data_IF_251983569101
#
_entry.id   IF_251983569101
#
_cell.length_a   1.000
_cell.length_b   1.000
_cell.length_c   1.000
_cell.angle_alpha   90.00
_cell.angle_beta   90.00
_cell.angle_gamma   90.00
#
_symmetry.space_group_name_H-M   'P 1'
#
loop_
_entity.id
_entity.type
_entity.pdbx_description
1 polymer ?
#
# COMPACT_ATOMS: atom_id res chain seq x y z
N UNK A 1 -37.17 -57.32 -9.81
CA UNK A 1 -38.74 -57.99 -8.97
C UNK A 1 -39.27 -56.50 -8.14
N UNK A 2 -40.31 -56.42 -8.10
CA UNK A 2 -41.12 -55.23 -7.94
C UNK A 2 -41.16 -54.92 -6.09
N UNK A 3 -41.25 -54.17 -6.07
CA UNK A 3 -41.74 -53.54 -4.29
C UNK A 3 -41.30 -51.84 -4.34
N UNK A 4 -42.33 -51.41 -4.78
CA UNK A 4 -43.62 -50.73 -3.98
C UNK A 4 -43.62 -50.03 -2.79
N UNK A 5 -44.18 -49.11 -2.49
CA UNK A 5 -44.81 -48.16 -1.36
C UNK A 5 -44.46 -48.23 -0.01
N UNK A 6 -44.90 -46.95 0.91
CA UNK A 6 -45.99 -46.45 1.22
C UNK A 6 -46.01 -45.31 2.19
N UNK A 7 -46.68 -44.10 1.42
CA UNK A 7 -46.86 -42.78 2.06
C UNK A 7 -47.57 -42.96 3.65
N UNK A 8 -47.08 -42.26 4.78
CA UNK A 8 -47.83 -42.18 5.60
C UNK A 8 -47.65 -40.37 6.28
N UNK A 9 -48.82 -39.71 5.81
CA UNK A 9 -48.81 -38.38 6.31
C UNK A 9 -49.10 -38.85 7.94
N UNK A 10 -48.77 -37.51 8.41
CA UNK A 10 -49.03 -37.19 10.28
C UNK A 10 -49.10 -35.74 9.86
N UNK A 11 -50.29 -34.93 9.97
CA UNK A 11 -50.08 -33.57 10.40
C UNK A 11 -50.31 -33.28 12.06
N UNK A 12 -49.84 -32.67 12.57
CA UNK A 12 -50.14 -32.27 13.99
C UNK A 12 -50.01 -31.17 14.27
N UNK A 13 -50.89 -30.50 14.81
CA UNK A 13 -51.44 -29.09 14.68
C UNK A 13 -51.47 -28.50 16.09
N UNK A 14 -50.90 -27.07 16.79
CA UNK A 14 -50.84 -26.10 17.74
C UNK A 14 -50.12 -26.24 18.80
N UNK A 15 -49.21 -25.07 18.33
CA UNK A 15 -48.15 -24.70 19.65
C UNK A 15 -48.06 -23.07 19.62
N UNK A 16 -48.87 -22.15 19.63
CA UNK A 16 -48.56 -20.44 19.44
C UNK A 16 -47.92 -20.03 20.91
N UNK A 17 -46.93 -20.09 20.98
CA UNK A 17 -46.42 -19.16 21.95
C UNK A 17 -45.88 -17.83 21.49
N UNK A 18 -46.55 -16.69 21.83
CA UNK A 18 -46.03 -15.72 21.67
C UNK A 18 -44.80 -14.83 22.58
N UNK A 19 -43.85 -15.08 21.91
CA UNK A 19 -42.58 -14.16 22.98
C UNK A 19 -42.18 -13.29 22.46
N UNK A 20 -42.69 -11.98 23.30
CA UNK A 20 -42.36 -10.92 22.44
C UNK A 20 -40.90 -10.70 23.18
N UNK A 21 -40.06 -11.49 21.76
CA UNK A 21 -38.47 -10.92 21.48
C UNK A 21 -38.44 -9.50 21.40
N UNK A 22 -37.50 -8.85 22.56
CA UNK A 22 -37.12 -7.17 21.87
C UNK A 22 -36.10 -7.24 20.89
N UNK A 23 -36.90 -6.91 19.67
CA UNK A 23 -35.74 -6.30 18.44
C UNK A 23 -34.19 -5.70 19.00
N UNK A 24 -33.93 -6.08 19.51
CA UNK A 24 -32.57 -5.44 19.31
C UNK A 24 -31.61 -5.10 17.87
N UNK A 25 -32.36 -3.84 17.62
CA UNK A 25 -31.81 -2.93 16.52
C UNK A 25 -30.30 -3.36 16.45
N UNK A 26 -29.24 -3.75 16.02
CA UNK A 26 -28.00 -4.00 15.38
C UNK A 26 -28.16 -3.10 14.55
N UNK A 27 -27.53 -1.86 15.08
CA UNK A 27 -26.97 -0.71 14.09
C UNK A 27 -25.86 -1.16 13.44
N UNK A 28 -26.01 -1.70 12.37
CA UNK A 28 -24.73 -1.95 10.86
C UNK A 28 -24.80 -0.37 10.90
N UNK A 29 -23.74 0.41 11.33
CA UNK A 29 -22.83 1.49 10.88
C UNK A 29 -22.19 0.70 9.57
N UNK A 30 -23.00 1.20 8.25
CA UNK A 30 -22.77 0.97 7.18
C UNK A 30 -21.53 1.76 6.97
N UNK A 31 -20.42 1.58 7.59
CA UNK A 31 -18.78 2.36 7.15
C UNK A 31 -19.33 3.44 5.74
N UNK A 32 -19.66 4.02 5.60
CA UNK A 32 -19.58 5.12 4.48
C UNK A 32 -18.46 4.94 3.91
N UNK A 33 -18.27 4.55 2.60
CA UNK A 33 -16.62 4.43 2.21
C UNK A 33 -16.36 6.32 1.90
N UNK A 34 -15.57 6.65 2.25
CA UNK A 34 -15.25 8.05 2.05
C UNK A 34 -14.99 7.82 0.31
N UNK A 35 -15.52 8.78 -0.22
CA UNK A 35 -14.79 8.60 -1.52
C UNK A 35 -13.56 9.30 -1.50
N UNK A 36 -12.61 8.30 -1.85
CA UNK A 36 -11.10 9.17 -2.01
C UNK A 36 -11.86 10.05 -2.83
N UNK A 37 -10.95 11.32 -2.58
CA UNK A 37 -10.92 12.83 -3.84
C UNK A 37 -9.96 12.03 -4.63
N UNK A 38 -10.11 11.78 -5.98
CA UNK A 38 -9.16 11.32 -6.69
C UNK A 38 -8.67 12.56 -7.30
N UNK A 39 -7.31 12.91 -6.78
CA UNK A 39 -6.61 14.22 -7.08
C UNK A 39 -6.05 13.53 -8.28
N UNK A 40 -5.95 14.09 -9.39
CA UNK A 40 -5.49 14.56 -11.15
C UNK A 40 -3.69 13.91 -10.72
N UNK A 41 -3.72 13.13 -11.62
CA UNK A 41 -2.59 12.47 -11.39
C UNK A 41 -1.47 13.17 -12.10
N UNK A 42 -1.11 14.34 -11.67
CA UNK A 42 0.21 14.55 -12.01
C UNK A 42 1.40 14.01 -12.40
N UNK A 43 2.34 14.53 -13.76
CA UNK A 43 2.75 13.87 -14.71
C UNK A 43 3.93 14.27 -13.52
N UNK A 44 5.19 13.18 -13.56
CA UNK A 44 6.56 13.85 -12.57
C UNK A 44 7.48 13.19 -13.45
N UNK A 45 8.15 14.34 -13.47
CA UNK A 45 10.10 14.25 -14.48
C UNK A 45 10.78 13.95 -13.43
N UNK A 46 11.41 12.66 -13.71
CA UNK A 46 12.03 12.43 -12.77
C UNK A 46 13.81 12.29 -13.08
N UNK A 47 14.61 12.87 -12.58
CA UNK A 47 16.24 13.12 -13.17
C UNK A 47 16.20 11.60 -13.42
N UNK A 48 17.82 11.52 -14.00
CA UNK A 48 18.10 10.73 -14.71
C UNK A 48 19.45 10.35 -14.65
N UNK A 49 20.13 11.78 -14.29
CA UNK A 49 21.46 11.97 -13.48
C UNK A 49 21.59 11.25 -11.87
N UNK A 50 22.93 11.47 -11.68
CA UNK A 50 22.96 10.86 -9.70
C UNK A 50 23.01 12.55 -9.67
N UNK A 51 22.12 12.59 -8.92
CA UNK A 51 21.64 13.71 -7.74
C UNK A 51 21.64 13.80 -6.44
N UNK A 52 22.17 12.55 -6.40
CA UNK A 52 22.15 12.36 -4.43
C UNK A 52 23.54 13.06 -4.01
N UNK A 53 23.69 13.33 -2.77
CA UNK A 53 24.62 13.98 -1.78
C UNK A 53 25.87 12.95 -1.30
N UNK A 54 25.68 11.92 -1.93
CA UNK A 54 26.77 10.92 -2.04
C UNK A 54 26.97 9.80 -3.09
N UNK A 55 28.05 9.49 -3.06
CA UNK A 55 28.66 8.54 -4.04
C UNK A 55 27.92 7.45 -4.22
N UNK A 56 27.14 6.91 -5.81
CA UNK A 56 26.99 5.75 -6.12
C UNK A 56 27.63 4.53 -5.85
N UNK A 57 26.73 3.48 -5.29
CA UNK A 57 28.13 2.15 -5.09
C UNK A 57 27.70 1.42 -6.24
N UNK A 58 29.09 0.76 -6.58
CA UNK A 58 29.43 -0.41 -7.78
C UNK A 58 28.35 -1.65 -7.17
N UNK A 59 28.03 -2.14 -5.88
CA UNK A 59 27.78 -3.04 -5.49
C UNK A 59 25.92 -3.29 -5.80
N UNK A 60 25.78 -1.76 -6.05
CA UNK A 60 24.04 -1.94 -6.38
C UNK A 60 23.71 -2.02 -7.45
N UNK A 61 22.15 -1.69 -8.15
CA UNK A 61 21.63 -1.22 -9.23
C UNK A 61 20.86 -0.30 -8.67
N UNK A 62 20.64 0.82 -9.19
CA UNK A 62 20.06 2.21 -8.84
C UNK A 62 19.42 2.10 -10.31
N UNK A 63 17.82 2.56 -9.31
CA UNK A 63 16.97 3.64 -10.55
C UNK A 63 15.62 3.84 -9.90
N UNK A 64 15.37 5.00 -10.53
CA UNK A 64 13.88 6.15 -9.87
C UNK A 64 12.90 4.94 -10.49
N UNK A 65 12.06 5.13 -9.54
CA UNK A 65 10.38 4.93 -9.76
C UNK A 65 9.29 5.39 -9.22
N UNK A 66 7.97 5.32 -9.61
CA UNK A 66 7.24 6.01 -9.31
C UNK A 66 6.26 5.09 -8.65
N UNK A 67 5.37 5.40 -7.91
CA UNK A 67 4.25 4.97 -7.91
C UNK A 67 3.25 5.38 -7.08
N UNK A 68 1.90 4.78 -6.65
CA UNK A 68 0.61 5.91 -6.05
C UNK A 68 0.41 5.65 -4.62
N UNK A 69 -0.01 6.30 -4.20
CA UNK A 69 -0.43 6.05 -2.89
C UNK A 69 -1.99 5.91 -3.28
N UNK A 70 -2.16 5.94 -1.76
CA UNK A 70 -3.98 5.38 -1.25
C UNK A 70 -5.10 6.75 -1.71
N UNK A 71 -4.33 7.80 -1.77
CA UNK A 71 -4.81 9.27 -2.41
C UNK A 71 -4.71 9.67 -4.01
N UNK A 72 -4.08 9.07 -4.50
CA UNK A 72 -4.15 8.86 -6.20
C UNK A 72 -1.92 9.86 -6.55
N UNK A 73 -1.80 10.32 -4.94
CA UNK A 73 -0.60 11.04 -5.52
C UNK A 73 0.24 10.01 -6.28
N UNK A 74 1.53 10.59 -6.93
CA UNK A 74 2.35 9.99 -7.55
C UNK A 74 3.24 10.41 -6.52
N UNK A 75 4.22 9.26 -6.09
CA UNK A 75 5.24 9.35 -5.13
C UNK A 75 6.54 8.81 -6.23
N UNK A 76 7.67 9.95 -5.90
CA UNK A 76 8.98 9.37 -6.13
C UNK A 76 9.74 8.47 -5.59
N UNK A 77 10.70 7.97 -6.30
CA UNK A 77 11.57 6.68 -5.09
C UNK A 77 12.62 6.16 -6.14
N UNK A 78 13.53 6.50 -5.21
CA UNK A 78 14.76 5.59 -5.47
C UNK A 78 14.96 3.89 -5.06
N UNK A 79 14.82 3.10 -5.74
CA UNK A 79 14.80 1.88 -5.97
C UNK A 79 16.33 1.17 -5.97
N UNK A 80 17.05 0.90 -4.79
CA UNK A 80 18.42 0.17 -4.91
C UNK A 80 18.36 -1.67 -4.58
N UNK A 81 18.85 -2.02 -5.44
CA UNK A 81 18.99 -3.68 -5.92
C UNK A 81 20.22 -4.30 -5.30
N UNK A 82 20.89 -5.29 -4.91
CA UNK A 82 21.79 -5.61 -4.75
C UNK A 82 22.27 -6.18 -6.20
N UNK A 83 23.37 -6.38 -6.71
CA UNK A 83 23.75 -6.96 -7.88
C UNK A 83 24.02 -8.09 -8.22
N UNK A 84 23.99 -8.81 -7.04
CA UNK A 84 24.24 -10.41 -6.94
C UNK A 84 22.88 -10.69 -6.25
N UNK A 85 22.02 -9.98 -6.26
CA UNK A 85 20.42 -10.38 -6.04
C UNK A 85 20.15 -12.07 -6.68
N UNK A 86 19.75 -12.68 -6.14
CA UNK A 86 19.36 -13.91 -6.63
C UNK A 86 18.24 -14.63 -5.60
N UNK A 87 16.84 -15.15 -6.84
CA UNK A 87 15.60 -15.36 -6.22
C UNK A 87 15.11 -14.13 -4.82
N UNK A 88 13.81 -14.58 -4.37
CA UNK A 88 13.17 -13.38 -3.42
C UNK A 88 14.32 -12.84 -2.47
N UNK A 89 14.16 -11.14 -2.14
CA UNK A 89 15.07 -10.74 -1.07
C UNK A 89 14.02 -9.98 0.06
N UNK A 90 14.23 -9.96 1.18
CA UNK A 90 13.71 -8.63 2.42
C UNK A 90 14.03 -7.68 1.29
N UNK A 91 12.24 -6.79 1.79
CA UNK A 91 12.48 -5.54 1.11
C UNK A 91 12.34 -4.43 2.53
N UNK A 92 12.54 -3.29 2.10
CA UNK A 92 12.53 -2.27 3.19
C UNK A 92 12.55 -0.68 2.45
N UNK A 93 11.22 -0.60 2.40
CA UNK A 93 11.16 1.33 2.52
C UNK A 93 11.74 1.79 3.74
N UNK A 94 12.34 2.84 3.18
CA UNK A 94 12.79 4.30 3.73
C UNK A 94 12.36 5.57 3.92
N UNK A 95 11.64 5.79 4.54
CA UNK A 95 11.46 7.06 4.75
C UNK A 95 12.28 8.69 5.39
N UNK A 96 12.40 9.50 4.97
CA UNK A 96 13.38 10.66 4.90
C UNK A 96 12.67 11.24 6.65
N UNK A 97 13.61 12.27 7.62
CA UNK A 97 12.89 13.05 8.06
C UNK A 97 12.13 14.07 7.55
N UNK A 98 11.47 14.55 7.86
CA UNK A 98 10.51 16.17 7.68
C UNK A 98 11.64 17.11 6.70
N UNK A 99 10.73 17.38 6.13
CA UNK A 99 11.72 18.07 4.71
C UNK A 99 12.97 18.20 4.27
N UNK A 100 13.00 16.55 4.41
CA UNK A 100 14.25 15.84 3.62
C UNK A 100 13.88 15.44 2.05
N UNK A 101 14.83 15.17 1.31
CA UNK A 101 14.55 14.47 0.64
C UNK A 101 15.21 12.93 -0.07
N UNK A 102 14.95 12.28 -0.93
CA UNK A 102 15.52 11.04 -0.67
C UNK A 102 16.49 10.74 -1.50
N UNK A 103 17.31 12.28 -1.86
CA UNK A 103 18.69 11.81 -2.11
C UNK A 103 19.81 12.62 -1.43
N UNK A 104 19.40 12.47 -0.24
CA UNK A 104 19.62 12.31 1.39
C UNK A 104 20.30 11.70 1.59
N UNK A 105 20.02 11.60 3.21
CA UNK A 105 20.14 10.79 4.39
C UNK A 105 19.43 9.50 4.13
N UNK A 106 17.88 9.34 3.52
CA UNK A 106 17.50 8.29 3.43
C UNK A 106 17.99 7.23 2.36
N UNK A 107 18.47 8.47 1.05
CA UNK A 107 18.80 7.40 0.06
C UNK A 107 20.20 6.71 0.59
N UNK A 108 20.72 7.29 0.98
CA UNK A 108 22.10 6.74 1.67
C UNK A 108 21.84 5.78 2.27
N UNK A 109 21.42 5.57 3.44
CA UNK A 109 21.01 4.56 4.26
C UNK A 109 20.13 3.29 3.32
N UNK A 110 19.36 3.41 2.52
CA UNK A 110 18.87 2.68 1.54
C UNK A 110 19.95 2.11 0.54
N UNK A 111 20.37 3.00 -0.30
CA UNK A 111 22.16 2.36 -0.12
C UNK A 111 23.00 1.43 0.25
N UNK A 112 23.29 1.61 1.93
CA UNK A 112 23.69 1.16 2.58
C UNK A 112 22.97 -0.23 2.82
N UNK A 113 21.94 -0.21 3.38
CA UNK A 113 21.35 -1.57 3.71
C UNK A 113 21.07 -2.37 2.20
N UNK A 114 21.15 -1.84 0.79
CA UNK A 114 21.07 -2.83 -0.37
C UNK A 114 22.53 -2.96 -0.47
N UNK A 115 23.78 -2.91 -0.25
CA UNK A 115 24.56 -3.29 -0.15
C UNK A 115 25.08 -4.50 0.75
N UNK A 116 24.07 -4.62 1.77
CA UNK A 116 24.06 -5.86 2.69
C UNK A 116 23.08 -6.70 2.61
N UNK A 117 22.31 -6.74 1.22
CA UNK A 117 21.63 -7.76 0.51
C UNK A 117 20.33 -7.46 0.82
N UNK A 118 19.99 -6.58 1.04
CA UNK A 118 18.61 -5.88 0.72
C UNK A 118 17.92 -5.52 -0.37
N UNK A 119 16.64 -5.47 -1.03
CA UNK A 119 16.03 -4.14 -1.91
C UNK A 119 15.20 -3.36 -0.81
N UNK A 120 15.67 -2.03 -1.32
CA UNK A 120 15.71 -1.09 -0.64
C UNK A 120 14.81 0.16 -1.18
N UNK A 121 13.92 1.09 -1.00
CA UNK A 121 13.21 1.61 -1.67
C UNK A 121 13.47 2.92 -0.94
N UNK A 122 13.72 4.12 -1.44
CA UNK A 122 13.85 5.66 -0.75
C UNK A 122 13.07 6.50 -1.01
N UNK A 123 12.13 7.12 -0.68
CA UNK A 123 10.95 7.65 -1.44
C UNK A 123 10.87 8.88 -1.33
N UNK A 124 10.39 10.45 -1.77
CA UNK A 124 9.68 11.38 -1.29
C UNK A 124 8.38 11.23 -1.16
N UNK A 125 7.99 11.61 0.23
CA UNK A 125 6.48 12.07 1.11
C UNK A 125 5.67 13.11 -0.26
N UNK A 126 4.21 12.44 -0.04
CA UNK A 126 3.54 13.49 -0.66
C UNK A 126 3.91 14.73 -0.50
N UNK A 127 4.21 15.54 -1.82
CA UNK A 127 4.02 17.12 -1.66
C UNK A 127 5.31 17.74 -1.28
N UNK A 128 6.40 16.83 -1.50
CA UNK A 128 8.13 16.77 -1.38
C UNK A 128 8.85 16.35 -2.51
N UNK A 129 10.03 16.55 -3.00
CA UNK A 129 11.17 15.73 -3.61
C UNK A 129 10.76 16.54 -4.83
N UNK A 130 10.43 14.98 -5.95
CA UNK A 130 10.23 14.98 -6.85
C UNK A 130 9.08 14.12 -6.82
N UNK A 131 7.93 13.77 -6.04
CA UNK A 131 6.86 13.62 -5.74
C UNK A 131 6.11 14.44 -5.66
N UNK A 132 4.70 13.90 -6.61
CA UNK A 132 3.42 15.17 -6.71
C UNK A 132 2.61 15.65 -5.65
N UNK A 133 1.58 16.65 -5.87
CA UNK A 133 1.18 17.05 -5.05
C UNK A 133 1.22 19.28 -4.85
N UNK A 134 0.02 19.45 -4.56
CA UNK A 134 0.10 20.84 -4.07
C UNK A 134 -0.86 20.81 -2.98
N UNK A 135 -0.41 21.45 -1.81
CA UNK A 135 0.91 22.81 -2.31
C UNK A 135 1.68 22.14 -2.03
N UNK A 136 3.17 22.74 -2.34
CA UNK A 136 4.49 22.00 -2.21
C UNK A 136 5.19 22.52 -0.73
N UNK A 137 4.75 24.01 -0.21
CA UNK A 137 5.00 24.12 1.12
C UNK A 137 4.33 23.98 2.09
N UNK A 138 5.65 22.69 2.68
CA UNK A 138 5.11 22.24 4.30
C UNK A 138 5.41 23.14 5.08
N UNK A 139 4.85 24.10 5.63
CA UNK A 139 4.97 25.12 6.62
C UNK A 139 4.45 24.41 7.70
#
# INVERSE_FOLDING_TARGET
>A
MNMKLNKLSAAIIFGATLLTGAHAMANIHTAQSATAIEIPAQAIQLTQEWDKVFPQSDKVTHRKVTFKNRYGITLAADLYVPKNARGKRPAIAVGGPFGAVKEQSSGLYAQTLAERGFVTLAFDASYTGESSGLPRNMA
#
